data_IF_674267626794
#
_entry.id   IF_674267626794
#
_cell.length_a   1.000
_cell.length_b   1.000
_cell.length_c   1.000
_cell.angle_alpha   90.00
_cell.angle_beta   90.00
_cell.angle_gamma   90.00
#
_symmetry.space_group_name_H-M   'P 1'
#
loop_
_entity.id
_entity.type
_entity.pdbx_description
1 polymer ?
#
# COMPACT_ATOMS: atom_id res chain seq x y z
N UNK A 1 -7.35 -8.50 -1.42
CA UNK A 1 -6.10 -9.27 -2.72
C UNK A 1 -6.11 -9.97 -3.73
N UNK A 2 -7.47 -10.27 -4.41
CA UNK A 2 -7.72 -11.51 -5.36
C UNK A 2 -6.70 -12.72 -5.08
N UNK A 3 -6.41 -13.13 -3.78
CA UNK A 3 -5.66 -14.23 -3.75
C UNK A 3 -4.37 -14.13 -4.03
N UNK A 4 -3.71 -13.11 -3.50
CA UNK A 4 -2.46 -12.49 -3.85
C UNK A 4 -1.94 -12.39 -2.51
N UNK A 5 -1.14 -13.17 -1.87
CA UNK A 5 0.60 -13.14 -0.87
C UNK A 5 -0.11 -13.23 0.34
N UNK A 6 -1.46 -13.46 0.57
CA UNK A 6 -2.22 -13.69 1.50
C UNK A 6 -1.88 -13.59 3.24
N UNK A 7 -1.04 -14.31 3.00
CA UNK A 7 -0.05 -14.35 4.55
C UNK A 7 1.41 -13.20 4.75
N UNK A 8 1.75 -13.17 3.29
CA UNK A 8 3.39 -12.02 3.04
C UNK A 8 2.46 -10.77 3.72
N UNK A 9 0.98 -10.30 2.96
CA UNK A 9 0.38 -8.91 3.30
C UNK A 9 -0.07 -8.91 5.14
N UNK A 10 0.19 -9.63 5.80
CA UNK A 10 -0.95 -10.13 6.76
C UNK A 10 -0.68 -8.12 7.81
N UNK A 11 0.57 -7.28 7.90
CA UNK A 11 0.41 -6.25 8.33
C UNK A 11 1.16 -5.37 7.51
N UNK A 12 0.53 -5.63 6.23
CA UNK A 12 1.47 -4.37 5.29
C UNK A 12 -0.07 -3.74 4.78
N UNK A 13 0.50 -2.28 4.48
CA UNK A 13 -0.43 -1.16 4.24
C UNK A 13 -0.77 -1.28 2.56
N UNK A 14 -1.96 -1.94 2.25
CA UNK A 14 -2.78 -1.38 1.12
C UNK A 14 -3.05 -0.09 1.02
N UNK A 15 -2.35 0.05 -0.26
CA UNK A 15 -2.47 1.27 -1.29
C UNK A 15 -3.30 0.64 -2.18
N UNK A 16 -4.36 1.88 -3.01
CA UNK A 16 -5.18 1.24 -3.86
C UNK A 16 -5.52 2.70 -4.39
N UNK A 17 -5.11 2.81 -6.08
CA UNK A 17 -4.74 4.20 -7.05
C UNK A 17 -6.56 3.91 -7.86
N UNK A 18 -6.78 4.74 -7.81
CA UNK A 18 -7.86 4.91 -9.47
C UNK A 18 -6.79 4.76 -10.52
N UNK A 19 -5.93 4.98 -10.69
CA UNK A 19 -4.86 4.84 -11.99
C UNK A 19 -5.10 3.16 -12.34
N UNK A 20 -5.43 3.03 -14.29
CA UNK A 20 -5.38 1.93 -14.51
C UNK A 20 -4.30 1.33 -14.93
N UNK A 21 -3.60 0.05 -14.39
CA UNK A 21 -2.05 -0.61 -14.66
C UNK A 21 -1.69 0.56 -15.84
N UNK A 22 -1.63 0.41 -17.04
CA UNK A 22 -1.27 0.76 -17.78
C UNK A 22 -0.67 2.60 -18.13
N UNK A 23 -1.44 3.21 -17.15
CA UNK A 23 -1.50 4.49 -16.97
C UNK A 23 -0.66 4.66 -15.78
N UNK A 24 0.02 4.03 -15.27
CA UNK A 24 0.37 3.86 -13.79
C UNK A 24 2.29 4.37 -14.00
N UNK A 25 2.26 5.27 -13.81
CA UNK A 25 3.67 5.61 -13.97
C UNK A 25 4.52 5.93 -12.80
N UNK A 26 6.08 6.69 -13.02
CA UNK A 26 6.97 6.67 -11.82
C UNK A 26 6.37 8.02 -10.55
N UNK A 27 5.36 9.06 -11.15
CA UNK A 27 4.90 9.87 -10.30
C UNK A 27 3.78 9.41 -9.29
N UNK A 28 2.88 8.38 -10.11
CA UNK A 28 1.64 7.83 -9.45
C UNK A 28 2.53 6.68 -8.46
N UNK A 29 3.76 6.17 -8.12
CA UNK A 29 4.40 5.46 -7.63
C UNK A 29 4.90 6.21 -6.32
N UNK A 30 5.49 7.57 -6.91
CA UNK A 30 6.11 7.97 -5.47
C UNK A 30 5.26 8.74 -4.62
N UNK A 31 3.90 9.17 -5.08
CA UNK A 31 3.09 9.34 -4.69
C UNK A 31 2.24 8.16 -3.72
N UNK A 32 2.38 6.80 -4.30
CA UNK A 32 2.10 5.73 -3.66
C UNK A 32 2.70 5.39 -2.10
N UNK A 33 4.37 5.88 -2.55
CA UNK A 33 5.25 6.04 -1.60
C UNK A 33 5.30 6.75 0.02
N UNK A 34 4.69 8.17 -1.11
CA UNK A 34 4.47 9.23 0.43
C UNK A 34 2.90 8.79 1.23
N UNK A 35 2.34 8.30 0.51
CA UNK A 35 1.16 7.52 1.39
C UNK A 35 1.50 6.22 1.75
N UNK A 36 2.36 5.15 1.83
CA UNK A 36 3.24 4.74 2.68
C UNK A 36 4.24 5.13 3.85
N UNK A 37 4.76 6.38 3.57
CA UNK A 37 5.34 7.14 4.60
C UNK A 37 4.51 7.41 5.50
N UNK A 38 3.53 7.98 5.07
CA UNK A 38 2.48 8.92 6.22
C UNK A 38 1.74 7.75 7.06
N UNK A 39 1.67 6.50 6.76
CA UNK A 39 1.15 5.60 7.80
C UNK A 39 1.55 5.31 8.79
N UNK A 40 1.26 5.52 10.00
CA UNK A 40 1.69 5.31 11.72
C UNK A 40 1.40 3.39 11.34
N UNK A 41 2.68 2.79 11.55
CA UNK A 41 2.33 1.01 11.87
C UNK A 41 2.66 0.34 13.72
N UNK A 42 1.28 -0.08 13.53
CA UNK A 42 1.30 0.21 15.27
C UNK A 42 1.53 -1.75 15.42
N UNK A 43 1.28 -2.31 14.65
CA UNK A 43 1.85 -3.77 14.91
C UNK A 43 1.23 -4.80 15.82
N UNK A 44 0.02 -4.23 16.41
CA UNK A 44 -0.22 -4.94 17.77
C UNK A 44 -0.47 -4.15 19.04
N UNK A 45 0.10 -3.13 18.64
CA UNK A 45 0.40 -1.76 19.99
C UNK A 45 -1.04 -0.92 20.16
N UNK A 46 -1.36 -0.87 21.30
CA UNK A 46 -2.38 0.00 21.74
C UNK A 46 -1.79 1.19 22.22
N UNK A 47 -2.47 2.41 21.64
CA UNK A 47 -2.56 3.64 21.81
C UNK A 47 -2.81 4.10 23.29
#
# INVERSE_FOLDING_TARGET
ISNFLLWQCAYSEFYFTKVLWPDFNEEEFNEALEEFKNRDRRFGGIK
#
